data_IF_805764365204
#
_entry.id   IF_805764365204
#
_cell.length_a   1.000
_cell.length_b   1.000
_cell.length_c   1.000
_cell.angle_alpha   90.00
_cell.angle_beta   90.00
_cell.angle_gamma   90.00
#
_symmetry.space_group_name_H-M   'P 1'
#
loop_
_entity.id
_entity.type
_entity.pdbx_description
1 polymer ?
#
# COMPACT_ATOMS: atom_id res chain seq x y z
N UNK A 1 32.92 85.24 31.14
CA UNK A 1 33.08 84.24 31.53
C UNK A 1 31.84 83.80 31.25
N UNK A 2 31.63 83.10 30.24
CA UNK A 2 30.29 82.26 29.89
C UNK A 2 30.62 81.14 28.49
N UNK A 3 31.57 80.24 29.58
CA UNK A 3 32.30 79.02 28.50
C UNK A 3 31.88 77.90 29.21
N UNK A 4 31.78 77.97 30.26
CA UNK A 4 31.52 76.55 31.15
C UNK A 4 30.43 75.41 30.58
N UNK A 5 29.60 76.38 30.93
CA UNK A 5 28.06 75.84 30.88
C UNK A 5 27.83 74.69 29.91
N UNK A 6 28.06 74.81 28.42
CA UNK A 6 27.35 74.80 27.37
C UNK A 6 28.44 72.78 27.17
N UNK A 7 29.33 72.79 27.92
CA UNK A 7 29.79 71.58 27.23
C UNK A 7 29.33 70.42 28.86
N UNK A 8 29.16 70.85 29.53
CA UNK A 8 28.10 70.26 30.59
C UNK A 8 27.11 69.36 29.95
N UNK A 9 26.10 69.87 29.68
CA UNK A 9 24.94 69.58 29.07
C UNK A 9 25.02 68.53 27.54
N UNK A 10 26.01 68.89 26.35
CA UNK A 10 26.06 67.87 25.90
C UNK A 10 27.14 66.40 26.34
N UNK A 11 27.99 66.76 27.43
CA UNK A 11 28.11 65.05 27.71
C UNK A 11 26.83 64.53 28.69
N UNK A 12 25.93 64.87 29.52
CA UNK A 12 25.33 64.34 29.75
C UNK A 12 23.77 63.23 28.74
N UNK A 13 23.87 64.82 27.69
CA UNK A 13 22.90 63.82 26.42
C UNK A 13 23.56 62.74 25.70
N UNK A 14 24.57 62.67 25.16
CA UNK A 14 25.37 61.58 24.62
C UNK A 14 25.16 60.35 26.15
N UNK A 15 25.80 60.58 27.01
CA UNK A 15 25.38 59.67 28.06
C UNK A 15 24.08 58.60 28.17
N UNK A 16 23.02 59.50 28.03
CA UNK A 16 21.54 58.94 27.88
C UNK A 16 21.35 58.21 26.59
N UNK A 17 21.74 58.85 25.53
CA UNK A 17 21.53 58.18 24.19
C UNK A 17 22.31 57.06 24.18
N UNK A 18 23.69 56.60 24.81
CA UNK A 18 24.72 55.34 24.79
C UNK A 18 23.97 54.48 25.69
N UNK A 19 23.61 55.02 26.79
CA UNK A 19 22.65 54.05 27.77
C UNK A 19 21.40 53.55 27.29
N UNK A 20 20.43 54.28 26.47
CA UNK A 20 18.98 53.57 25.37
C UNK A 20 19.24 52.56 24.24
N UNK A 21 20.37 53.11 23.49
CA UNK A 21 21.12 51.63 22.55
C UNK A 21 21.68 50.88 23.40
N UNK A 22 22.04 50.69 24.40
CA UNK A 22 22.62 49.14 25.17
C UNK A 22 21.20 48.56 25.77
N UNK A 23 20.09 48.81 25.92
CA UNK A 23 18.90 48.48 26.60
C UNK A 23 18.44 47.89 25.05
N UNK A 24 18.20 48.49 24.05
CA UNK A 24 17.41 47.97 23.12
C UNK A 24 18.52 46.61 22.48
N UNK A 25 19.65 46.39 22.44
CA UNK A 25 20.32 45.33 21.92
C UNK A 25 20.17 44.26 23.08
N UNK A 26 19.82 44.14 24.29
CA UNK A 26 19.71 42.80 25.07
C UNK A 26 18.37 42.19 24.97
N UNK A 27 17.08 42.91 23.84
CA UNK A 27 15.89 42.30 24.37
C UNK A 27 16.19 41.25 22.85
N UNK A 28 16.43 41.53 22.02
CA UNK A 28 17.09 40.31 20.57
C UNK A 28 17.58 38.60 21.13
N UNK A 29 18.05 38.51 22.26
CA UNK A 29 18.00 37.14 22.94
C UNK A 29 17.16 36.25 23.22
N UNK A 30 16.26 35.51 22.80
CA UNK A 30 15.89 34.76 23.66
C UNK A 30 14.69 34.17 22.88
N UNK A 31 14.65 34.04 21.34
CA UNK A 31 13.85 32.79 20.50
C UNK A 31 13.97 31.41 21.12
N UNK A 32 13.31 30.74 21.82
CA UNK A 32 13.49 29.36 21.81
C UNK A 32 13.73 28.91 20.50
N UNK A 33 14.91 28.12 20.14
CA UNK A 33 15.43 27.45 19.61
C UNK A 33 14.57 25.98 19.62
N UNK A 34 13.50 26.25 18.29
CA UNK A 34 12.46 25.02 18.17
C UNK A 34 13.34 24.42 17.86
N UNK A 35 13.05 22.78 18.81
CA UNK A 35 13.70 21.69 18.94
C UNK A 35 13.42 20.86 17.50
N UNK A 36 14.42 20.85 16.84
CA UNK A 36 14.01 20.27 15.27
C UNK A 36 13.00 19.18 15.17
N UNK A 37 12.12 18.77 14.41
CA UNK A 37 11.61 17.36 14.41
C UNK A 37 12.11 16.83 12.73
N UNK A 38 12.26 15.40 13.33
CA UNK A 38 13.16 14.90 12.51
C UNK A 38 11.92 13.30 12.39
N UNK A 39 11.60 13.13 11.46
CA UNK A 39 11.15 12.06 10.87
C UNK A 39 11.19 11.36 9.95
N UNK A 40 11.48 9.66 9.97
CA UNK A 40 11.68 8.77 8.92
C UNK A 40 10.34 7.78 8.84
N UNK A 41 10.21 7.95 7.05
CA UNK A 41 8.90 6.87 6.50
C UNK A 41 9.23 6.06 5.76
N UNK A 42 8.45 4.77 6.13
CA UNK A 42 9.00 3.61 4.86
C UNK A 42 7.70 3.25 4.85
N UNK A 43 6.75 3.09 3.66
CA UNK A 43 6.14 2.56 3.08
C UNK A 43 5.94 0.81 2.53
N UNK A 44 5.35 0.18 3.03
CA UNK A 44 5.07 -1.12 2.30
C UNK A 44 3.53 -1.76 2.77
N UNK A 45 3.39 -3.05 2.32
CA UNK A 45 2.37 -3.99 2.55
C UNK A 45 2.35 -5.05 3.54
N UNK A 46 1.71 -4.77 4.40
CA UNK A 46 1.20 -6.59 5.59
C UNK A 46 0.57 -7.35 4.05
N UNK A 47 0.57 -8.83 4.94
CA UNK A 47 -0.02 -10.05 4.02
C UNK A 47 -1.72 -9.42 4.28
N UNK A 48 -2.29 -8.82 5.12
CA UNK A 48 -3.78 -7.98 5.34
C UNK A 48 -3.90 -7.22 4.40
N UNK A 49 -3.05 -6.46 3.91
CA UNK A 49 -3.07 -5.37 2.83
C UNK A 49 -3.09 -5.90 1.54
N UNK A 50 -3.03 -6.92 0.65
CA UNK A 50 -3.16 -7.62 -0.31
C UNK A 50 -4.01 -7.14 -1.18
N UNK A 51 -5.72 -8.31 -0.26
CA UNK A 51 -6.68 -8.40 -0.64
C UNK A 51 -7.73 -6.99 -0.98
N UNK A 52 -6.83 -5.69 -0.34
CA UNK A 52 -7.40 -4.06 0.22
C UNK A 52 -7.15 -3.65 -0.70
N UNK A 53 -5.63 -3.79 -1.58
CA UNK A 53 -5.07 -2.75 -1.69
C UNK A 53 -4.21 -1.43 -0.64
N UNK A 54 -4.23 -2.22 0.70
CA UNK A 54 -3.40 -1.42 1.98
C UNK A 54 -2.09 -1.23 1.58
N UNK A 55 -1.70 -0.11 2.39
CA UNK A 55 -0.72 0.16 2.66
C UNK A 55 -0.32 0.91 4.00
N UNK A 56 0.83 0.33 4.65
CA UNK A 56 1.36 0.95 5.70
C UNK A 56 2.06 2.12 5.34
N UNK A 57 2.18 3.51 6.19
CA UNK A 57 3.09 4.72 6.26
C UNK A 57 3.59 4.64 7.69
N UNK A 58 4.61 3.78 7.57
CA UNK A 58 5.41 3.77 8.90
C UNK A 58 6.21 5.13 9.27
N UNK A 59 5.75 5.20 10.44
CA UNK A 59 6.30 6.81 10.21
C UNK A 59 6.84 6.83 11.74
N UNK A 60 8.44 6.87 11.52
CA UNK A 60 9.21 6.79 12.50
C UNK A 60 9.72 8.17 13.53
N UNK A 61 9.64 8.88 14.48
CA UNK A 61 9.34 10.06 14.95
C UNK A 61 10.95 9.93 16.33
N UNK A 62 11.96 10.68 15.23
CA UNK A 62 13.37 10.69 15.85
C UNK A 62 13.65 12.03 16.50
N UNK A 63 13.09 12.59 17.02
CA UNK A 63 13.02 14.06 17.62
C UNK A 63 13.36 13.41 18.88
N UNK A 64 12.98 14.53 19.79
CA UNK A 64 12.95 14.51 21.69
C UNK A 64 11.30 15.45 21.35
N UNK A 65 10.35 15.24 20.60
CA UNK A 65 9.12 16.21 21.07
C UNK A 65 8.41 14.95 20.20
N UNK A 66 7.14 14.80 21.21
CA UNK A 66 6.08 14.06 21.14
C UNK A 66 5.18 15.30 20.01
N UNK A 67 4.53 14.40 19.21
CA UNK A 67 3.74 14.79 18.23
C UNK A 67 2.75 14.48 17.80
N UNK A 68 1.28 14.91 17.29
CA UNK A 68 0.11 14.53 17.15
C UNK A 68 0.53 14.22 15.62
N UNK A 69 0.18 13.78 14.53
CA UNK A 69 0.00 13.60 13.28
C UNK A 69 -1.10 13.64 12.88
N UNK A 70 -1.72 15.00 12.52
CA UNK A 70 -2.82 15.47 11.99
C UNK A 70 -3.09 14.79 10.20
N UNK A 71 -2.48 14.40 9.49
CA UNK A 71 -2.61 13.87 8.41
C UNK A 71 -1.38 12.88 7.40
N UNK A 72 -1.55 11.85 7.71
CA UNK A 72 -0.47 11.63 6.54
C UNK A 72 -1.16 10.82 5.41
N UNK A 73 -0.33 11.49 4.04
CA UNK A 73 -1.01 11.21 2.63
C UNK A 73 0.34 10.93 1.84
N UNK A 74 -0.10 9.71 1.40
CA UNK A 74 0.71 9.09 0.60
C UNK A 74 0.66 9.70 -0.90
N UNK A 75 1.38 9.94 -1.66
CA UNK A 75 1.19 10.44 -3.50
C UNK A 75 2.49 9.84 -4.24
N UNK A 76 2.03 9.44 -5.05
CA UNK A 76 2.61 8.83 -6.69
C UNK A 76 2.62 8.98 -7.70
N UNK A 77 2.97 9.40 -8.51
CA UNK A 77 2.92 9.27 -10.04
C UNK A 77 2.31 7.98 -10.56
N UNK A 78 2.36 7.29 -10.04
CA UNK A 78 1.99 5.98 -10.52
C UNK A 78 0.47 5.29 -9.93
N UNK A 79 0.23 6.15 -9.21
CA UNK A 79 -1.46 5.90 -8.67
C UNK A 79 -2.45 7.42 -9.37
N UNK A 80 -3.69 7.02 -9.49
CA UNK A 80 -4.62 8.26 -10.08
C UNK A 80 -5.23 8.94 -9.00
N UNK A 81 -4.75 8.97 -8.10
CA UNK A 81 -4.82 10.05 -6.74
C UNK A 81 -3.90 9.36 -5.89
N UNK A 82 -3.69 10.82 -5.17
CA UNK A 82 -3.15 10.21 -3.47
C UNK A 82 -4.32 9.83 -2.68
N UNK A 83 -3.57 9.53 -1.53
CA UNK A 83 -3.99 8.64 -0.66
C UNK A 83 -4.12 8.91 0.94
N UNK A 84 -4.86 9.63 2.02
CA UNK A 84 -4.60 10.01 2.96
C UNK A 84 -4.95 8.73 4.34
N UNK A 85 -4.13 8.38 5.35
CA UNK A 85 -5.00 7.54 6.43
C UNK A 85 -6.14 8.35 6.96
N UNK A 86 -7.18 6.68 6.93
CA UNK A 86 -8.33 7.71 8.28
C UNK A 86 -7.53 7.42 9.54
N UNK A 87 -6.87 7.04 10.26
CA UNK A 87 -6.20 6.73 11.24
C UNK A 87 -5.36 8.20 11.69
N UNK A 88 -5.42 9.43 11.52
CA UNK A 88 -5.12 10.18 11.68
C UNK A 88 -6.30 11.32 11.89
N UNK A 89 -6.44 11.72 13.11
CA UNK A 89 -4.88 12.32 14.18
C UNK A 89 -4.45 10.84 15.06
N UNK A 90 -2.98 11.17 15.53
CA UNK A 90 -2.99 10.03 15.82
C UNK A 90 -1.80 10.34 16.61
N UNK A 91 -1.22 10.10 17.70
CA UNK A 91 -0.06 10.83 18.68
C UNK A 91 1.19 10.17 18.29
N UNK A 92 1.85 10.19 18.03
CA UNK A 92 3.40 9.78 17.50
C UNK A 92 4.46 10.31 18.71
N UNK A 93 4.77 9.67 19.84
CA UNK A 93 5.91 10.03 20.79
C UNK A 93 6.96 10.13 20.33
N UNK A 94 7.67 10.47 21.11
CA UNK A 94 9.59 10.90 20.88
C UNK A 94 9.85 9.51 20.91
N UNK A 95 10.91 9.03 19.93
CA UNK A 95 11.27 8.13 19.82
C UNK A 95 10.55 6.51 19.26
N UNK A 96 9.35 6.90 19.10
CA UNK A 96 8.67 5.99 19.01
C UNK A 96 8.39 5.96 17.32
N UNK A 97 7.44 4.60 16.87
CA UNK A 97 7.06 4.28 15.61
C UNK A 97 5.75 4.07 15.82
N UNK A 98 4.59 4.55 14.50
CA UNK A 98 3.84 4.68 14.60
C UNK A 98 3.05 3.87 13.18
N UNK A 99 2.03 3.01 12.50
CA UNK A 99 1.71 2.97 11.22
C UNK A 99 0.07 3.41 10.88
N UNK A 100 0.17 4.31 9.97
CA UNK A 100 -1.25 4.97 8.97
C UNK A 100 -1.38 3.93 8.07
N UNK A 101 -2.09 3.06 7.72
CA UNK A 101 -3.00 2.76 7.16
C UNK A 101 -3.24 3.53 5.95
N UNK A 102 -3.28 2.91 4.67
CA UNK A 102 -4.22 3.78 3.66
C UNK A 102 -4.46 2.70 2.74
N UNK A 103 -5.41 2.96 1.94
CA UNK A 103 -5.90 2.10 0.90
C UNK A 103 -5.35 2.67 -0.84
N UNK A 104 -4.64 1.91 -1.36
CA UNK A 104 -4.18 2.60 -2.32
C UNK A 104 -4.82 2.87 -3.97
N UNK A 105 -4.24 3.65 -4.55
CA UNK A 105 -6.09 4.14 -5.72
C UNK A 105 -5.45 3.25 -6.91
N UNK A 106 -6.33 3.09 -7.96
CA UNK A 106 -5.49 2.45 -8.83
C UNK A 106 -4.27 2.66 -9.82
N UNK A 107 -4.04 1.96 -10.33
CA UNK A 107 -2.33 2.35 -11.54
C UNK A 107 -2.53 3.04 -12.26
N UNK A 108 -2.02 3.52 -12.36
CA UNK A 108 -1.69 4.60 -13.43
C UNK A 108 -0.31 4.45 -14.65
N UNK A 109 -0.91 3.13 -16.10
CA UNK A 109 0.03 2.19 -16.70
C UNK A 109 0.83 3.33 -17.71
N UNK A 110 0.65 4.32 -17.85
CA UNK A 110 1.19 5.56 -18.73
C UNK A 110 2.20 6.34 -18.17
N UNK A 111 2.10 6.27 -16.90
CA UNK A 111 2.89 6.92 -16.16
C UNK A 111 4.18 7.03 -16.10
N UNK A 112 4.91 7.70 -16.34
CA UNK A 112 6.61 7.75 -16.26
C UNK A 112 6.70 7.37 -14.97
N UNK A 113 8.25 6.85 -14.17
CA UNK A 113 8.80 6.46 -13.01
C UNK A 113 9.35 7.58 -11.91
N UNK A 114 8.57 8.27 -10.87
CA UNK A 114 9.04 8.94 -10.07
C UNK A 114 8.81 8.49 -8.85
N UNK A 115 9.47 9.19 -7.77
CA UNK A 115 9.85 8.92 -6.56
C UNK A 115 8.48 8.95 -5.92
N UNK A 116 8.40 8.16 -5.21
CA UNK A 116 7.06 8.45 -4.10
C UNK A 116 7.25 9.39 -3.19
N UNK A 117 5.93 10.12 -2.58
CA UNK A 117 6.29 11.05 -1.56
C UNK A 117 5.02 10.63 -0.15
N UNK A 118 5.70 11.21 0.63
CA UNK A 118 4.70 11.16 2.07
C UNK A 118 4.59 12.79 2.74
N UNK A 119 3.43 13.33 2.54
CA UNK A 119 2.87 14.26 2.99
C UNK A 119 2.44 14.49 4.25
N UNK A 120 3.24 14.98 5.57
CA UNK A 120 2.62 14.98 6.98
C UNK A 120 2.43 15.79 7.31
N UNK A 121 1.43 16.31 8.23
CA UNK A 121 1.10 17.58 9.19
C UNK A 121 1.27 17.14 10.46
N UNK A 122 1.37 18.00 11.05
CA UNK A 122 1.61 17.51 13.12
C UNK A 122 1.21 18.50 13.69
N UNK A 123 0.71 18.41 15.12
CA UNK A 123 1.39 19.74 15.99
C UNK A 123 1.96 18.75 17.02
N UNK A 124 2.57 19.77 17.73
CA UNK A 124 3.49 19.78 19.12
C UNK A 124 2.82 20.00 20.14
N UNK A 125 3.22 19.96 21.30
CA UNK A 125 2.78 19.83 22.71
C UNK A 125 2.53 21.55 23.17
N UNK A 126 3.29 22.24 22.03
CA UNK A 126 3.03 23.88 22.57
C UNK A 126 2.01 24.32 21.88
N UNK A 127 0.98 23.81 21.42
CA UNK A 127 0.40 23.77 19.84
C UNK A 127 0.89 24.64 18.57
N UNK A 128 2.08 24.52 18.61
CA UNK A 128 2.66 24.86 17.21
C UNK A 128 2.27 23.48 15.98
N UNK A 129 2.17 24.10 14.61
CA UNK A 129 1.65 23.24 13.58
C UNK A 129 2.90 22.92 12.76
N UNK A 130 2.98 21.86 12.27
CA UNK A 130 4.36 21.87 11.14
C UNK A 130 3.43 20.62 10.06
N UNK A 131 4.42 20.86 9.34
CA UNK A 131 4.37 19.99 8.18
C UNK A 131 5.61 19.33 7.49
N UNK A 132 5.80 18.02 7.12
CA UNK A 132 6.92 17.59 6.14
C UNK A 132 6.64 17.07 4.74
N UNK A 133 7.18 17.10 4.29
CA UNK A 133 7.36 16.09 2.70
C UNK A 133 8.56 14.82 2.83
N UNK A 134 8.24 13.44 2.76
CA UNK A 134 9.70 12.67 3.29
C UNK A 134 9.55 11.81 1.89
N UNK A 135 10.34 11.71 1.55
CA UNK A 135 10.39 10.48 0.24
C UNK A 135 10.63 9.52 1.10
N UNK A 136 9.62 8.27 1.04
CA UNK A 136 9.48 6.72 2.20
C UNK A 136 10.45 5.88 1.26
N UNK A 137 11.43 5.14 2.39
CA UNK A 137 11.78 4.16 2.25
C UNK A 137 10.75 2.69 1.62
N UNK A 138 11.10 2.21 0.55
CA UNK A 138 9.82 0.80 0.08
C UNK A 138 10.41 -0.43 0.20
N UNK A 139 10.43 -1.06 1.15
CA UNK A 139 10.98 -2.07 1.45
C UNK A 139 10.36 -2.91 0.28
N UNK A 140 11.28 -4.23 -0.45
CA UNK A 140 10.71 -5.40 -1.11
C UNK A 140 10.21 -4.71 -2.31
N UNK A 141 10.26 -3.62 -2.72
CA UNK A 141 9.86 -2.73 -3.74
C UNK A 141 7.96 -3.08 -3.74
N UNK A 142 7.30 -2.79 -2.76
CA UNK A 142 5.82 -3.60 -2.57
C UNK A 142 4.90 -2.80 -3.34
N UNK A 143 5.16 -1.40 -3.39
CA UNK A 143 4.62 -0.54 -4.34
C UNK A 143 5.06 -0.29 -5.43
N UNK A 144 6.45 -0.89 -6.01
CA UNK A 144 6.23 -1.10 -7.72
C UNK A 144 5.70 -2.38 -8.47
N UNK A 145 5.74 -3.81 -7.23
CA UNK A 145 5.08 -4.59 -7.51
C UNK A 145 3.29 -4.49 -7.39
N UNK A 146 2.73 -3.28 -6.68
CA UNK A 146 1.15 -3.27 -6.70
C UNK A 146 1.11 -2.87 -7.60
N UNK A 147 2.02 -1.92 -8.07
CA UNK A 147 1.41 -0.95 -9.53
C UNK A 147 1.86 -2.30 -10.84
N UNK A 148 2.63 -3.08 -10.78
CA UNK A 148 3.20 -3.80 -12.12
C UNK A 148 2.02 -4.72 -12.15
N UNK A 149 1.11 -5.18 -11.17
CA UNK A 149 0.28 -6.29 -10.84
C UNK A 149 -0.77 -5.56 -11.39
N UNK A 150 -1.32 -4.00 -11.12
CA UNK A 150 -2.32 -3.37 -11.69
C UNK A 150 -1.99 -3.38 -13.09
N UNK A 151 -1.11 -2.62 -14.27
CA UNK A 151 -0.82 -2.44 -15.02
C UNK A 151 -0.88 -3.73 -16.02
N UNK A 152 -0.37 -5.07 -15.44
CA UNK A 152 -0.25 -6.33 -16.35
C UNK A 152 -1.63 -6.80 -16.51
N UNK A 153 -3.06 -6.28 -15.09
CA UNK A 153 -4.11 -6.91 -15.28
C UNK A 153 -4.78 -5.93 -16.36
N UNK A 154 -4.81 -4.20 -16.00
CA UNK A 154 -5.29 -3.60 -17.19
C UNK A 154 -4.54 -4.29 -18.76
N UNK A 155 -3.39 -4.61 -18.84
CA UNK A 155 -3.30 -4.48 -20.43
C UNK A 155 -3.94 -5.96 -20.85
N UNK A 156 -4.02 -6.80 -20.07
CA UNK A 156 -4.54 -8.18 -20.05
C UNK A 156 -6.12 -8.03 -20.36
N UNK A 157 -6.87 -7.19 -19.39
CA UNK A 157 -8.15 -7.10 -19.47
C UNK A 157 -8.52 -6.16 -20.86
N UNK A 158 -7.68 -5.42 -21.47
CA UNK A 158 -7.58 -5.02 -22.95
C UNK A 158 -8.17 -5.60 -24.14
N UNK A 159 -7.49 -7.03 -23.92
CA UNK A 159 -7.56 -8.19 -24.77
C UNK A 159 -8.78 -9.01 -24.48
N UNK A 160 -8.67 -9.74 -23.23
CA UNK A 160 -9.54 -10.58 -22.86
C UNK A 160 -9.70 -10.18 -21.34
N UNK A 161 -11.46 -10.30 -21.10
CA UNK A 161 -12.03 -9.88 -19.96
C UNK A 161 -11.75 -11.51 -19.02
N UNK A 162 -11.44 -11.32 -17.60
CA UNK A 162 -11.91 -12.36 -16.61
C UNK A 162 -13.13 -12.39 -16.24
N UNK A 163 -13.69 -13.49 -15.55
CA UNK A 163 -14.40 -13.66 -14.56
C UNK A 163 -14.94 -15.04 -14.31
N UNK A 164 -14.51 -14.83 -12.61
CA UNK A 164 -14.68 -16.12 -11.79
C UNK A 164 -16.20 -16.85 -12.02
N UNK A 165 -16.21 -17.65 -11.86
CA UNK A 165 -17.88 -18.20 -11.48
C UNK A 165 -18.39 -18.10 -10.54
N UNK A 166 -19.51 -17.70 -10.22
CA UNK A 166 -20.47 -17.31 -8.76
C UNK A 166 -20.48 -18.10 -7.72
N UNK A 167 -19.95 -19.72 -7.90
CA UNK A 167 -19.92 -20.72 -6.95
C UNK A 167 -19.24 -22.03 -7.43
N UNK A 168 -18.76 -22.26 -6.27
CA UNK A 168 -17.73 -23.93 -6.45
C UNK A 168 -19.07 -24.46 -6.92
N UNK A 169 -18.21 -25.24 -7.99
CA UNK A 169 -18.68 -27.03 -7.80
C UNK A 169 -17.78 -27.95 -7.28
N UNK A 170 -17.74 -29.13 -7.25
CA UNK A 170 -17.60 -30.10 -6.24
C UNK A 170 -17.32 -31.13 -7.38
N UNK A 171 -16.15 -32.10 -7.31
CA UNK A 171 -15.98 -33.21 -7.61
C UNK A 171 -16.82 -34.43 -7.18
N UNK A 172 -17.23 -35.80 -7.96
CA UNK A 172 -17.61 -37.07 -7.18
C UNK A 172 -16.41 -37.40 -6.22
N UNK A 173 -16.95 -37.96 -4.89
CA UNK A 173 -16.14 -38.54 -4.41
C UNK A 173 -15.25 -39.55 -4.79
N UNK A 174 -13.91 -39.16 -5.16
CA UNK A 174 -12.84 -40.05 -5.96
C UNK A 174 -12.11 -41.18 -5.00
N UNK A 175 -11.95 -40.80 -3.95
CA UNK A 175 -11.08 -41.72 -3.06
C UNK A 175 -12.15 -42.08 -2.17
N UNK A 176 -11.87 -43.69 -1.32
CA UNK A 176 -12.37 -44.27 -0.56
C UNK A 176 -12.54 -43.54 0.67
N UNK A 177 -11.70 -42.16 1.17
CA UNK A 177 -11.84 -41.43 1.91
C UNK A 177 -13.48 -40.37 2.01
N UNK A 178 -14.01 -40.64 0.80
CA UNK A 178 -14.83 -39.22 0.29
C UNK A 178 -15.09 -38.16 0.14
N UNK A 179 -13.27 -37.14 0.31
CA UNK A 179 -13.00 -36.08 0.06
C UNK A 179 -13.36 -35.71 -1.41
N UNK A 180 -13.58 -34.63 -1.85
CA UNK A 180 -14.21 -33.52 -3.47
C UNK A 180 -13.00 -32.80 -3.12
N UNK A 181 -12.71 -32.82 -4.62
CA UNK A 181 -11.97 -31.03 -4.85
C UNK A 181 -13.17 -29.87 -5.04
N UNK A 182 -12.59 -28.86 -4.77
CA UNK A 182 -12.85 -27.76 -4.80
C UNK A 182 -13.34 -27.39 -6.82
N UNK A 183 -14.06 -26.94 -7.55
CA UNK A 183 -13.79 -26.62 -8.66
C UNK A 183 -14.36 -25.62 -8.84
N UNK A 184 -13.44 -24.26 -9.65
CA UNK A 184 -13.77 -22.95 -9.92
C UNK A 184 -13.58 -23.12 -11.09
N UNK A 185 -14.39 -22.30 -11.97
CA UNK A 185 -14.50 -22.47 -13.64
C UNK A 185 -13.73 -20.49 -13.87
N UNK A 186 -12.39 -20.80 -14.36
CA UNK A 186 -12.24 -19.08 -14.74
C UNK A 186 -12.44 -18.75 -16.22
N UNK A 187 -13.51 -17.63 -16.55
CA UNK A 187 -13.82 -17.65 -17.89
C UNK A 187 -13.44 -16.60 -18.67
N UNK A 188 -12.56 -16.89 -19.58
CA UNK A 188 -11.73 -15.61 -20.46
C UNK A 188 -12.73 -15.12 -21.73
N UNK A 189 -13.20 -14.20 -21.80
CA UNK A 189 -13.86 -13.40 -22.97
C UNK A 189 -13.43 -12.38 -23.44
N UNK A 190 -13.04 -12.58 -24.83
CA UNK A 190 -12.22 -11.93 -25.54
C UNK A 190 -13.47 -10.56 -25.76
N UNK A 191 -12.53 -9.06 -25.55
CA UNK A 191 -13.00 -7.80 -26.07
C UNK A 191 -13.19 -7.95 -27.03
N UNK A 192 -12.83 -8.13 -28.26
CA UNK A 192 -12.20 -7.80 -29.83
C UNK A 192 -11.26 -6.86 -30.50
N UNK A 193 -10.98 -6.37 -28.93
CA UNK A 193 -9.72 -5.39 -29.24
C UNK A 193 -8.28 -6.05 -30.14
N UNK A 194 -7.90 -5.74 -30.76
CA UNK A 194 -7.02 -5.89 -31.30
C UNK A 194 -5.22 -6.15 -30.32
N UNK A 195 -4.59 -7.12 -30.36
CA UNK A 195 -3.27 -7.25 -29.32
C UNK A 195 -3.62 -9.46 -28.85
N UNK A 196 -2.76 -9.43 -28.40
CA UNK A 196 -2.13 -11.11 -28.08
C UNK A 196 -2.15 -11.26 -26.49
N UNK A 197 -2.50 -11.81 -25.39
CA UNK A 197 -2.46 -12.34 -24.18
C UNK A 197 -2.32 -13.75 -24.27
N UNK A 198 -1.80 -13.76 -23.12
CA UNK A 198 -1.30 -15.71 -22.85
C UNK A 198 -1.27 -15.73 -21.09
N UNK A 199 -2.05 -16.32 -20.41
CA UNK A 199 -2.28 -17.19 -19.32
C UNK A 199 -1.49 -17.81 -19.45
N UNK A 200 0.22 -18.05 -18.50
CA UNK A 200 1.19 -19.11 -18.51
C UNK A 200 0.03 -20.35 -17.71
N UNK A 201 0.26 -19.73 -16.27
CA UNK A 201 -0.42 -20.84 -14.96
C UNK A 201 -1.42 -19.98 -14.51
N UNK A 202 -1.71 -21.01 -13.30
CA UNK A 202 -2.28 -20.35 -12.03
C UNK A 202 -1.33 -20.90 -10.99
N UNK A 203 -1.14 -19.96 -10.04
CA UNK A 203 -0.39 -20.57 -9.10
C UNK A 203 -1.32 -20.91 -8.05
N UNK A 204 -0.56 -21.89 -7.37
CA UNK A 204 -0.86 -21.98 -5.80
C UNK A 204 -1.39 -20.82 -4.70
N UNK A 205 -2.26 -20.78 -3.98
CA UNK A 205 -2.42 -19.74 -2.71
C UNK A 205 -1.87 -20.66 -1.48
N UNK A 206 -1.96 -19.92 -0.06
CA UNK A 206 -1.71 -20.25 1.25
C UNK A 206 -2.80 -20.85 1.42
N UNK A 207 -4.03 -21.11 0.73
CA UNK A 207 -5.21 -21.84 1.45
C UNK A 207 -5.47 -23.00 -0.07
N UNK A 208 -4.77 -23.13 -0.82
CA UNK A 208 -5.76 -23.79 -1.93
C UNK A 208 -4.32 -24.71 -2.84
N UNK A 209 -4.00 -25.47 -2.77
CA UNK A 209 -3.48 -26.33 -3.89
C UNK A 209 -3.94 -26.84 -4.88
N UNK A 210 -3.64 -26.48 -6.34
CA UNK A 210 -3.66 -27.55 -7.42
C UNK A 210 -3.72 -29.26 -7.02
N UNK A 211 -4.64 -29.84 -7.69
CA UNK A 211 -4.68 -31.18 -7.25
C UNK A 211 -3.77 -31.79 -8.20
N UNK A 212 -3.10 -31.27 -9.20
CA UNK A 212 -1.62 -31.60 -9.98
C UNK A 212 -0.61 -31.25 -9.72
N UNK A 213 -0.22 -30.82 -8.75
CA UNK A 213 0.97 -29.86 -8.28
C UNK A 213 0.74 -28.64 -8.30
N UNK A 214 1.36 -27.84 -7.61
CA UNK A 214 2.05 -26.49 -7.19
C UNK A 214 1.39 -25.28 -8.18
N UNK A 215 1.38 -25.95 -9.65
CA UNK A 215 2.01 -24.87 -10.69
C UNK A 215 0.99 -24.90 -11.74
N UNK A 216 -0.63 -25.04 -12.06
CA UNK A 216 -1.41 -25.33 -13.15
C UNK A 216 -0.57 -24.80 -14.37
N UNK A 217 -0.48 -25.27 -15.13
CA UNK A 217 -0.06 -24.51 -16.35
C UNK A 217 -1.12 -24.83 -17.56
N UNK A 218 -1.57 -23.35 -18.15
CA UNK A 218 -2.40 -23.20 -18.65
C UNK A 218 -2.59 -23.22 -19.83
N UNK A 219 -1.39 -22.39 -20.41
CA UNK A 219 -0.44 -21.83 -22.00
C UNK A 219 -2.07 -21.55 -22.84
N UNK A 220 -2.62 -20.75 -22.48
CA UNK A 220 -4.00 -19.75 -23.25
C UNK A 220 -3.63 -18.98 -23.45
N UNK A 221 -3.24 -18.88 -25.23
CA UNK A 221 -3.35 -17.13 -25.46
C UNK A 221 -4.82 -16.84 -26.30
N UNK A 222 -4.90 -15.77 -25.86
CA UNK A 222 -6.24 -14.92 -26.18
C UNK A 222 -5.79 -13.93 -27.13
N UNK A 223 -6.63 -13.97 -28.56
CA UNK A 223 -6.46 -12.98 -29.29
C UNK A 223 -8.09 -12.51 -29.66
N UNK A 224 -8.03 -11.19 -30.07
CA UNK A 224 -9.90 -10.43 -30.80
C UNK A 224 -10.77 -11.77 -31.18
N UNK A 225 -10.17 -12.37 -32.07
CA UNK A 225 -10.51 -13.70 -32.88
C UNK A 225 -10.77 -15.09 -31.93
N UNK A 226 -10.46 -15.12 -30.61
CA UNK A 226 -10.32 -16.74 -29.60
C UNK A 226 -11.92 -16.31 -29.45
N UNK A 227 -12.55 -17.87 -29.24
CA UNK A 227 -14.09 -17.94 -28.76
C UNK A 227 -13.86 -17.57 -27.04
N UNK A 228 -14.91 -17.18 -26.60
CA UNK A 228 -14.27 -17.65 -25.22
C UNK A 228 -14.36 -18.79 -24.51
N UNK A 229 -12.76 -18.97 -23.55
CA UNK A 229 -12.19 -19.89 -22.99
C UNK A 229 -12.74 -20.22 -21.36
N UNK A 230 -13.13 -21.47 -20.74
CA UNK A 230 -13.43 -21.64 -19.75
C UNK A 230 -12.16 -23.05 -19.00
N UNK A 231 -11.36 -22.47 -18.45
CA UNK A 231 -10.27 -23.15 -17.49
C UNK A 231 -10.66 -23.14 -15.89
N UNK A 232 -10.92 -24.80 -16.00
CA UNK A 232 -11.30 -25.30 -14.42
C UNK A 232 -10.13 -25.44 -13.73
N UNK A 233 -10.49 -24.55 -12.43
CA UNK A 233 -9.17 -24.91 -11.04
C UNK A 233 -9.64 -25.72 -10.55
N UNK A 234 -8.71 -26.88 -10.46
CA UNK A 234 -9.33 -27.71 -9.54
C UNK A 234 -8.31 -27.94 -7.92
N UNK A 235 -9.09 -27.79 -7.07
CA UNK A 235 -8.48 -27.27 -5.63
C UNK A 235 -8.23 -28.65 -4.63
N UNK A 236 -7.26 -28.42 -3.98
CA UNK A 236 -7.23 -29.43 -2.33
C UNK A 236 -6.68 -28.32 -1.81
N UNK A 237 -6.88 -28.50 -0.39
CA UNK A 237 -6.76 -27.91 0.72
C UNK A 237 -4.79 -27.87 0.79
N UNK A 238 -4.68 -26.67 0.90
CA UNK A 238 -2.95 -26.40 0.60
C UNK A 238 -2.22 -26.95 2.31
N UNK A 239 -3.11 -27.07 2.99
CA UNK A 239 -3.39 -28.05 4.57
C UNK A 239 -4.13 -27.88 5.76
N UNK A 240 -4.07 -28.81 6.36
CA UNK A 240 -5.47 -28.98 7.46
C UNK A 240 -5.44 -28.09 8.59
N UNK A 241 -4.47 -27.46 9.00
CA UNK A 241 -4.13 -26.63 10.05
C UNK A 241 -4.78 -25.69 9.98
N UNK A 242 -5.80 -25.58 11.41
CA UNK A 242 -7.23 -24.64 11.69
C UNK A 242 -6.31 -23.57 11.80
N UNK A 243 -5.62 -23.38 12.46
CA UNK A 243 -4.84 -22.16 12.59
C UNK A 243 -4.55 -21.35 11.43
N UNK A 244 -3.92 -22.06 10.62
CA UNK A 244 -3.52 -21.76 9.34
C UNK A 244 -4.51 -20.86 8.56
N UNK A 245 -5.26 -22.15 8.76
CA UNK A 245 -6.89 -21.01 7.88
C UNK A 245 -7.53 -20.36 8.73
N UNK A 246 -7.24 -19.84 9.61
CA UNK A 246 -8.12 -18.57 10.65
C UNK A 246 -7.27 -17.49 10.32
N UNK A 247 -5.85 -17.81 10.30
CA UNK A 247 -5.28 -16.87 9.85
C UNK A 247 -4.95 -16.25 8.16
N UNK A 248 -5.80 -17.05 7.52
CA UNK A 248 -5.65 -16.92 5.87
C UNK A 248 -6.29 -15.13 5.89
N UNK A 249 -5.52 -14.40 4.99
CA UNK A 249 -5.10 -13.14 4.46
C UNK A 249 -5.38 -13.41 2.79
N UNK A 250 -4.94 -14.56 2.14
CA UNK A 250 -4.76 -14.28 0.56
C UNK A 250 -4.91 -15.21 -0.20
N UNK A 251 -5.31 -16.38 1.09
CA UNK A 251 -5.55 -17.70 0.12
C UNK A 251 -6.64 -17.77 -0.75
N UNK A 252 -7.14 -16.87 -1.27
CA UNK A 252 -8.51 -16.50 -2.07
C UNK A 252 -8.36 -15.36 -3.02
N UNK A 253 -7.00 -15.27 -3.18
CA UNK A 253 -6.95 -14.31 -4.16
C UNK A 253 -5.73 -15.69 -5.09
N UNK A 254 -6.10 -15.48 -6.18
CA UNK A 254 -5.86 -16.68 -7.08
C UNK A 254 -4.83 -16.10 -8.46
N UNK A 255 -3.39 -16.25 -8.15
CA UNK A 255 -2.93 -15.22 -8.72
C UNK A 255 -2.49 -16.11 -10.31
N UNK A 256 -2.45 -15.12 -11.33
CA UNK A 256 -2.48 -15.59 -12.41
C UNK A 256 -0.98 -14.95 -13.42
N UNK A 257 -0.38 -15.96 -13.68
CA UNK A 257 1.33 -15.46 -14.43
C UNK A 257 0.43 -15.38 -16.30
N UNK A 258 0.90 -14.30 -16.68
CA UNK A 258 0.74 -13.54 -17.94
C UNK A 258 1.96 -12.76 -18.64
N UNK A 259 1.38 -12.85 -19.82
CA UNK A 259 2.37 -12.02 -20.97
C UNK A 259 1.09 -11.30 -21.01
N UNK A 260 1.12 -10.00 -20.98
CA UNK A 260 0.23 -9.07 -21.69
C UNK A 260 0.90 -7.45 -21.71
N UNK A 261 1.04 -7.12 -22.99
CA UNK A 261 1.46 -5.60 -23.64
C UNK A 261 2.88 -5.65 -23.57
N UNK A 262 3.45 -4.67 -22.46
CA UNK A 262 4.68 -4.94 -22.47
C UNK A 262 5.43 -5.84 -21.53
N UNK A 263 4.25 -6.18 -20.64
CA UNK A 263 4.80 -7.25 -19.08
C UNK A 263 4.84 -8.61 -20.12
N UNK A 264 5.89 -9.23 -19.08
CA UNK A 264 6.32 -10.61 -19.44
C UNK A 264 6.34 -11.41 -18.08
N UNK A 265 5.69 -12.72 -18.05
CA UNK A 265 5.97 -13.13 -16.77
C UNK A 265 5.24 -12.36 -15.70
N UNK A 266 4.03 -11.75 -15.79
CA UNK A 266 3.91 -10.56 -14.74
C UNK A 266 2.86 -11.40 -13.97
N UNK A 267 2.83 -11.14 -12.76
CA UNK A 267 1.43 -12.24 -11.59
C UNK A 267 0.50 -10.81 -11.26
N UNK A 268 -0.53 -10.83 -11.55
CA UNK A 268 -1.42 -10.27 -10.71
C UNK A 268 -2.53 -11.50 -10.30
N UNK A 269 -3.45 -10.61 -9.44
CA UNK A 269 -4.50 -11.92 -8.88
C UNK A 269 -5.71 -11.56 -9.04
N UNK A 270 -6.64 -12.51 -8.95
CA UNK A 270 -8.41 -12.45 -9.36
C UNK A 270 -9.10 -12.81 -7.52
N UNK A 271 -9.79 -11.39 -7.23
CA UNK A 271 -10.25 -11.99 -5.78
C UNK A 271 -11.65 -13.10 -6.43
N UNK A 272 -12.13 -13.73 -5.34
CA UNK A 272 -12.98 -14.69 -5.56
C UNK A 272 -14.02 -13.94 -4.97
N UNK A 273 -15.24 -13.89 -5.18
CA UNK A 273 -16.45 -13.35 -4.39
C UNK A 273 -16.49 -13.83 -3.07
N UNK A 274 -17.27 -12.65 -2.05
CA UNK A 274 -17.30 -12.81 -0.86
C UNK A 274 -18.28 -14.92 -0.98
N UNK A 275 -18.99 -14.71 -1.33
CA UNK A 275 -19.88 -16.01 -1.69
C UNK A 275 -18.92 -17.57 -1.69
N UNK A 276 -18.15 -17.43 -2.84
CA UNK A 276 -17.27 -17.80 -3.33
C UNK A 276 -15.96 -17.87 -2.32
N UNK A 277 -15.54 -17.54 -1.51
CA UNK A 277 -14.50 -17.03 -0.24
C UNK A 277 -15.29 -18.41 0.84
N UNK A 278 -16.42 -17.76 1.59
CA UNK A 278 -17.04 -18.43 2.21
C UNK A 278 -17.22 -19.97 1.60
N UNK A 279 -17.71 -19.96 0.56
CA UNK A 279 -18.17 -21.15 0.43
C UNK A 279 -16.88 -22.25 0.38
N UNK A 280 -15.09 -21.89 0.08
CA UNK A 280 -14.35 -22.42 -0.19
C UNK A 280 -13.66 -22.08 1.56
N UNK A 281 -14.00 -21.67 2.44
CA UNK A 281 -13.28 -21.65 4.01
C UNK A 281 -14.32 -23.05 4.76
N UNK A 282 -15.82 -23.29 4.41
CA UNK A 282 -16.57 -24.04 4.42
C UNK A 282 -16.10 -25.32 3.92
N UNK A 283 -15.92 -25.30 3.04
CA UNK A 283 -15.42 -26.84 1.90
C UNK A 283 -14.01 -27.10 3.13
N UNK A 284 -12.91 -26.43 3.02
CA UNK A 284 -11.56 -26.33 3.04
C UNK A 284 -12.32 -27.69 5.03
N UNK A 285 -13.43 -26.94 5.72
CA UNK A 285 -13.44 -27.36 7.18
C UNK A 285 -13.85 -29.06 6.98
N UNK A 286 -14.90 -28.84 6.05
CA UNK A 286 -15.41 -30.25 5.31
C UNK A 286 -14.40 -31.49 5.33
N UNK A 287 -13.48 -30.77 4.05
CA UNK A 287 -12.35 -31.55 3.15
C UNK A 287 -11.57 -32.11 4.78
N UNK A 288 -11.12 -31.19 5.45
CA UNK A 288 -10.37 -31.53 7.03
C UNK A 288 -10.86 -32.06 7.92
N UNK A 289 -12.16 -32.61 8.00
CA UNK A 289 -12.83 -33.00 9.13
C UNK A 289 -12.50 -32.37 10.35
N UNK A 290 -13.04 -30.80 10.73
CA UNK A 290 -13.09 -30.23 11.42
C UNK A 290 -14.32 -29.04 11.32
#
# INVERSE_FOLDING_TARGET
MAHGRRSRRIRQLIGILAAGALAVLCLTACTPTEKPVALSVKVYQLRSDYAIRGAQIEITNRSAVDLQITSATFGSAWFTKTVSSPSAPNPLLAKTTTDFRVVLAAGRCDAAKAAPVVHLRYTRPDGSSGAATVTPTIPFDSISVVHGQDCSQVEFEKVAKISLAPALRFDPPVAADGKRAALLDLTFTPTGAPGSVTLHSVEDTTLLAQREGPLRTVDLTMTAASPPTTVTLDFVPEGCLQHRVAEDKIGTLIPLRVDAGPYRDALFSEAVSPAVKAALLDWVGVYCGW
#
